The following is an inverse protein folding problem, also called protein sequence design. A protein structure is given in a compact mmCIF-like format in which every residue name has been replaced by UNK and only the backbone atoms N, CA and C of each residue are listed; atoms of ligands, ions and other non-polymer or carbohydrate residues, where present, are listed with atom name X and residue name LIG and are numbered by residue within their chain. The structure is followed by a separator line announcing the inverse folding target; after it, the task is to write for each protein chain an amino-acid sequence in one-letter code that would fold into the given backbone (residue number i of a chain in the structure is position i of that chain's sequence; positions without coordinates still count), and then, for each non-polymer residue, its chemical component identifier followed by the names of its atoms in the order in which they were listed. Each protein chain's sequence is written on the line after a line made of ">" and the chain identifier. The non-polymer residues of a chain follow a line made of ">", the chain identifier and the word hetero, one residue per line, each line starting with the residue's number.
data_IF_577832975317
#
_entry.id   IF_577832975317
#
_cell.length_a   1.000
_cell.length_b   1.000
_cell.length_c   1.000
_cell.angle_alpha   90.00
_cell.angle_beta   90.00
_cell.angle_gamma   90.00
#
_symmetry.space_group_name_H-M   'P 1'
#
loop_
_entity.id
_entity.type
_entity.pdbx_description
1 polymer ?
#
# COMPACT_ATOMS: atom_id res chain seq x y z
N UNK A 1 -22.58 -1.90 1.29
CA UNK A 1 -21.62 -1.20 1.07
C UNK A 1 -20.37 -2.08 0.71
N UNK A 2 -19.91 -2.33 -0.48
CA UNK A 2 -18.64 -3.79 -0.78
C UNK A 2 -17.57 -3.26 -0.37
N UNK A 3 -16.55 -3.61 0.28
CA UNK A 3 -15.38 -3.44 1.17
C UNK A 3 -14.88 -4.39 0.66
N UNK A 4 -13.53 -4.09 -0.30
CA UNK A 4 -12.85 -5.14 -0.79
C UNK A 4 -11.06 -4.68 -0.72
N UNK A 5 -10.33 -4.92 0.72
CA UNK A 5 -8.91 -5.20 0.46
C UNK A 5 -8.15 -5.97 -0.35
N UNK A 6 -7.71 -5.42 -0.82
CA UNK A 6 -6.78 -6.52 -2.59
C UNK A 6 -5.22 -5.71 -2.33
N UNK A 7 -4.44 -6.64 -2.29
CA UNK A 7 -3.23 -6.85 -2.09
C UNK A 7 -2.53 -6.67 -3.22
N UNK A 8 -1.61 -5.57 -4.09
CA UNK A 8 -1.15 -5.32 -4.63
C UNK A 8 0.92 -5.27 -4.40
N UNK A 9 1.52 -6.13 -5.59
CA UNK A 9 2.87 -5.66 -5.21
C UNK A 9 3.32 -4.25 -6.63
N UNK A 10 3.79 -3.58 -6.22
CA UNK A 10 4.03 -2.10 -7.11
C UNK A 10 5.12 -0.74 -6.37
N UNK A 11 5.34 -0.37 -6.55
CA UNK A 11 5.96 0.82 -6.79
C UNK A 11 5.31 1.99 -6.32
N UNK A 12 5.52 2.26 -4.95
CA UNK A 12 3.97 3.38 -4.48
C UNK A 12 4.83 4.69 -3.82
N UNK A 13 4.09 5.98 -3.86
CA UNK A 13 4.76 7.18 -3.88
C UNK A 13 4.49 7.58 -2.76
N UNK A 14 4.45 8.10 -1.37
CA UNK A 14 3.60 8.59 -0.39
C UNK A 14 4.45 10.25 -0.37
N UNK A 15 2.99 11.15 0.10
CA UNK A 15 2.80 12.20 -0.25
C UNK A 15 2.55 12.66 1.37
N UNK A 16 3.39 12.19 2.49
CA UNK A 16 3.31 12.86 3.87
C UNK A 16 2.59 13.63 4.39
N UNK A 17 2.55 14.83 3.98
CA UNK A 17 2.07 15.87 4.43
C UNK A 17 0.61 15.70 3.98
N UNK A 18 0.40 15.50 3.02
CA UNK A 18 -1.43 15.56 2.25
C UNK A 18 -1.99 14.39 2.45
N UNK A 19 -1.01 13.19 3.23
CA UNK A 19 -1.75 11.78 3.74
C UNK A 19 -2.44 11.22 2.11
N UNK A 20 -1.69 11.69 1.28
CA UNK A 20 -2.02 10.96 -0.18
C UNK A 20 -1.41 9.92 -0.89
N UNK A 21 -1.03 8.57 -2.09
CA UNK A 21 -0.70 8.10 -2.13
C UNK A 21 -1.01 7.38 -3.79
N UNK A 22 0.39 7.59 -4.36
CA UNK A 22 0.20 7.11 -5.33
C UNK A 22 0.73 5.98 -5.58
N UNK A 23 0.30 4.31 -6.25
CA UNK A 23 0.90 3.34 -6.29
C UNK A 23 0.76 2.82 -7.92
N UNK A 24 1.90 2.75 -8.41
CA UNK A 24 2.05 2.25 -9.97
C UNK A 24 2.60 0.29 -10.09
N UNK A 25 1.40 0.03 -10.25
CA UNK A 25 1.30 -1.46 -10.08
C UNK A 25 0.71 -2.30 -11.75
N UNK A 26 0.54 -3.42 -11.60
CA UNK A 26 -0.08 -4.19 -12.35
C UNK A 26 -1.71 -5.03 -12.57
N UNK A 27 -2.51 -4.61 -12.90
CA UNK A 27 -3.98 -5.48 -12.68
C UNK A 27 -4.34 -5.80 -13.58
N UNK A 28 -4.66 -7.36 -13.85
CA UNK A 28 -4.81 -8.15 -14.73
C UNK A 28 -3.66 -8.34 -15.66
N UNK A 29 -2.21 -7.64 -15.52
CA UNK A 29 -1.45 -8.28 -16.45
C UNK A 29 -1.34 -6.84 -17.50
N UNK A 30 -1.93 -6.02 -17.05
CA UNK A 30 -1.68 -4.69 -17.65
C UNK A 30 -1.36 -3.34 -16.36
N UNK A 31 -0.31 -2.68 -16.64
CA UNK A 31 0.08 -1.57 -16.27
C UNK A 31 -0.75 -0.64 -15.34
N UNK A 32 -1.11 -0.17 -14.38
CA UNK A 32 -2.46 0.57 -13.46
C UNK A 32 -1.76 1.55 -12.72
N UNK A 33 -2.34 2.65 -12.23
CA UNK A 33 -1.96 3.41 -11.19
C UNK A 33 -3.54 3.53 -10.45
N UNK A 34 -3.42 3.00 -9.10
CA UNK A 34 -4.23 3.29 -7.75
C UNK A 34 -3.96 5.07 -7.23
N UNK A 35 -4.59 5.76 -6.92
CA UNK A 35 -4.53 6.75 -6.36
C UNK A 35 -5.56 6.98 -4.89
N UNK A 36 -4.90 7.57 -3.91
CA UNK A 36 -5.84 7.26 -2.85
C UNK A 36 -5.15 8.22 -2.10
N UNK A 37 -6.39 7.48 -0.35
CA UNK A 37 -5.47 8.73 1.00
C UNK A 37 -4.44 7.52 1.66
N UNK A 38 -3.57 7.66 2.55
CA UNK A 38 -2.95 6.60 3.67
C UNK A 38 -3.96 6.58 4.91
N UNK A 39 -4.14 5.24 5.34
CA UNK A 39 -4.80 5.12 6.36
C UNK A 39 -4.32 6.15 7.83
N UNK A 40 -4.96 6.22 9.18
CA UNK A 40 -4.78 6.54 10.02
C UNK A 40 -3.51 5.93 10.78
N UNK A 41 -3.45 4.82 10.88
CA UNK A 41 -2.77 3.85 11.61
C UNK A 41 -1.62 4.38 10.43
N UNK A 42 -1.51 4.10 9.23
CA UNK A 42 -0.24 4.39 8.51
C UNK A 42 0.76 5.22 8.53
N UNK A 43 -0.15 6.05 8.08
CA UNK A 43 0.34 7.89 8.03
C UNK A 43 1.07 7.80 9.59
N UNK A 44 0.47 7.09 10.99
CA UNK A 44 1.11 6.95 12.12
C UNK A 44 2.74 6.79 12.04
N UNK A 45 3.02 5.68 11.79
CA UNK A 45 3.61 5.03 11.39
C UNK A 45 5.15 5.40 10.44
N UNK A 46 4.20 6.29 9.56
CA UNK A 46 5.43 7.35 8.79
C UNK A 46 5.60 8.27 9.48
N UNK A 47 4.76 8.81 10.38
CA UNK A 47 5.21 10.12 11.16
C UNK A 47 6.28 9.96 12.00
N UNK A 48 6.04 8.77 12.44
CA UNK A 48 6.70 8.23 13.96
C UNK A 48 7.64 7.76 13.65
N UNK A 49 8.56 7.31 12.46
CA UNK A 49 9.46 6.75 11.82
C UNK A 49 10.75 7.57 12.57
N UNK A 50 11.67 6.29 13.17
CA UNK A 50 13.28 6.98 13.50
C UNK A 50 14.03 5.35 13.00
N UNK A 51 15.10 5.69 12.38
CA UNK A 51 15.84 4.94 12.52
C UNK A 51 15.94 3.81 13.64
N UNK A 52 15.85 2.29 12.99
CA UNK A 52 15.86 1.44 14.00
C UNK A 52 14.49 1.29 15.09
N UNK A 53 13.47 1.84 14.81
CA UNK A 53 12.66 1.40 15.80
C UNK A 53 11.47 0.68 14.79
N UNK A 54 10.79 -0.60 15.37
CA UNK A 54 9.92 -1.47 15.20
C UNK A 54 8.79 -1.07 15.15
N UNK A 55 8.15 -1.51 13.60
CA UNK A 55 6.77 -0.82 13.34
C UNK A 55 6.57 0.75 12.85
N UNK A 56 7.85 1.27 12.88
CA UNK A 56 7.67 1.89 11.89
C UNK A 56 8.01 2.01 10.57
N UNK A 57 7.77 2.66 9.37
CA UNK A 57 7.65 2.73 8.32
C UNK A 57 8.67 4.07 7.82
N UNK A 58 10.11 4.26 6.98
CA UNK A 58 10.65 4.96 6.44
C UNK A 58 10.05 5.58 5.08
N UNK A 59 9.53 6.85 5.22
CA UNK A 59 8.94 7.00 4.06
C UNK A 59 9.73 6.97 3.09
N UNK A 60 10.67 7.56 3.12
CA UNK A 60 12.08 7.47 2.18
C UNK A 60 11.89 6.50 1.30
N UNK A 61 12.15 4.95 2.03
CA UNK A 61 12.69 3.98 1.58
C UNK A 61 11.34 3.31 0.62
N UNK A 62 10.29 3.91 0.95
CA UNK A 62 8.92 2.81 0.45
C UNK A 62 9.16 3.15 -1.20
N UNK A 63 9.31 4.34 -1.82
CA UNK A 63 9.47 4.38 -3.43
C UNK A 63 10.48 3.37 -3.79
N UNK A 64 11.73 3.28 -3.20
CA UNK A 64 12.97 2.90 -3.40
C UNK A 64 13.14 1.52 -4.09
N UNK A 65 12.18 0.74 -4.43
CA UNK A 65 11.88 -0.64 -5.20
C UNK A 65 10.17 -1.15 -4.41
N UNK A 66 9.58 -1.41 -5.53
CA UNK A 66 8.30 -2.18 -5.47
C UNK A 66 8.15 -2.43 -3.68
N UNK A 67 6.73 -2.69 -3.68
CA UNK A 67 6.10 -3.35 -2.34
C UNK A 67 5.32 -4.01 -2.32
N UNK A 68 4.73 -4.57 -1.80
CA UNK A 68 3.68 -5.18 -1.45
C UNK A 68 2.98 -4.43 -0.57
N UNK A 69 1.61 -4.39 -1.05
CA UNK A 69 0.78 -3.13 -0.10
C UNK A 69 -0.31 -3.85 0.26
N UNK A 70 -1.04 -3.58 1.03
CA UNK A 70 -2.65 -3.67 1.22
C UNK A 70 -3.33 -2.29 0.82
N UNK A 71 -4.53 -2.03 0.41
CA UNK A 71 -5.34 -1.08 -0.54
C UNK A 71 -7.06 -1.46 -0.25
N UNK A 72 -7.30 -0.98 0.63
CA UNK A 72 -9.19 -0.98 0.69
C UNK A 72 -9.43 -0.28 -0.24
N UNK A 73 -10.72 -1.05 -0.88
CA UNK A 73 -11.32 -0.22 -2.13
C UNK A 73 -12.65 0.05 -1.50
N UNK A 74 -13.28 1.18 -1.74
CA UNK A 74 -14.71 1.27 -1.27
C UNK A 74 -15.64 2.10 -2.43
N UNK A 75 -16.90 1.47 -2.12
CA UNK A 75 -17.59 1.78 -3.53
C UNK A 75 -18.87 3.10 -2.88
N UNK A 76 -18.36 4.28 -3.35
CA UNK A 76 -19.00 5.73 -2.64
C UNK A 76 -20.21 5.92 -3.71
N UNK A 77 -21.54 5.68 -3.31
CA UNK A 77 -22.44 6.30 -3.77
C UNK A 77 -23.56 7.37 -3.00
N UNK A 78 -23.05 8.97 -3.30
CA UNK A 78 -24.13 9.34 -3.41
C UNK A 78 -25.26 10.24 -4.25
N UNK A 79 -25.81 10.74 -3.26
CA UNK A 79 -27.03 11.23 -3.69
C UNK A 79 -26.60 12.36 -5.26
N UNK A 80 -27.19 12.06 -6.62
CA UNK A 80 -27.07 13.14 -7.41
C UNK A 80 -25.64 12.83 -7.78
N UNK A 81 -24.91 11.62 -7.77
CA UNK A 81 -23.60 11.77 -8.46
C UNK A 81 -23.45 10.53 -8.54
N UNK A 82 -22.28 10.00 -9.55
CA UNK A 82 -22.19 8.57 -10.27
C UNK A 82 -21.53 8.33 -9.08
N UNK A 83 -21.40 6.77 -8.82
CA UNK A 83 -20.70 6.35 -7.89
C UNK A 83 -19.35 5.89 -8.56
N UNK A 84 -18.45 6.15 -6.90
CA UNK A 84 -17.22 6.46 -7.43
C UNK A 84 -16.23 5.42 -6.41
N UNK A 85 -14.97 4.42 -6.61
CA UNK A 85 -14.20 3.86 -6.06
C UNK A 85 -13.27 4.92 -5.20
N UNK A 86 -13.08 4.66 -3.75
CA UNK A 86 -11.91 5.36 -3.21
C UNK A 86 -11.23 4.09 -2.60
N UNK A 87 -9.61 4.81 -2.54
CA UNK A 87 -8.75 3.66 -2.11
C UNK A 87 -7.62 4.34 -0.92
N UNK A 88 -7.85 3.61 0.05
CA UNK A 88 -7.27 3.83 1.42
C UNK A 88 -6.25 2.95 1.20
N UNK A 89 -4.91 3.07 1.54
CA UNK A 89 -3.77 2.40 1.76
C UNK A 89 -3.63 1.99 3.07
N UNK A 90 -3.87 0.70 3.04
CA UNK A 90 -3.79 0.41 4.61
C UNK A 90 -2.55 0.14 5.57
N UNK A 91 -1.64 -0.90 4.12
CA UNK A 91 -0.44 -0.92 4.74
C UNK A 91 0.78 -1.15 3.57
N UNK A 92 2.12 -1.41 4.04
CA UNK A 92 3.27 -1.38 3.73
C UNK A 92 4.08 -2.46 4.59
N UNK A 93 4.31 -3.65 3.51
CA UNK A 93 5.20 -4.57 3.86
C UNK A 93 6.77 -4.20 3.57
N UNK A 94 7.48 -4.17 4.72
CA UNK A 94 8.64 -4.69 5.05
C UNK A 94 9.62 -5.44 3.90
N UNK A 95 10.55 -4.92 3.14
CA UNK A 95 11.52 -6.33 2.37
C UNK A 95 12.19 -7.22 2.83
N UNK A 96 12.11 -7.22 3.98
CA UNK A 96 13.03 -8.07 5.20
C UNK A 96 11.98 -9.25 5.19
N UNK A 97 10.50 -10.16 4.40
CA UNK A 97 9.81 -10.86 4.81
C UNK A 97 9.60 -11.82 2.99
N UNK A 98 11.08 -11.18 2.77
CA UNK A 98 11.43 -12.32 1.36
C UNK A 98 12.86 -13.22 1.19
N UNK A 99 12.91 -13.83 2.38
CA UNK A 99 14.13 -14.52 2.68
C UNK A 99 14.48 -15.77 3.35
N UNK A 100 12.88 -16.57 3.67
CA UNK A 100 13.46 -17.72 3.75
C UNK A 100 13.15 -18.98 2.86
N UNK A 101 14.44 -19.54 2.40
CA UNK A 101 14.57 -20.31 1.21
C UNK A 101 13.49 -21.61 1.86
N UNK A 102 12.59 -21.81 0.94
CA UNK A 102 11.93 -23.09 1.40
C UNK A 102 12.82 -24.67 1.11
N UNK A 103 13.20 -24.82 2.07
CA UNK A 103 13.96 -26.50 1.74
C UNK A 103 13.67 -27.25 0.75
N UNK A 104 14.53 -27.27 -0.15
CA UNK A 104 14.29 -28.03 -1.23
C UNK A 104 14.35 -29.74 -0.71
N UNK A 105 13.65 -29.97 0.02
CA UNK A 105 13.35 -31.60 0.16
C UNK A 105 14.75 -31.93 -0.59
N UNK A 106 16.01 -32.44 -0.32
CA UNK A 106 16.66 -33.59 -1.41
C UNK A 106 15.94 -34.97 -1.77
N UNK A 107 15.93 -35.00 -3.00
CA UNK A 107 15.41 -36.81 -3.08
C UNK A 107 16.74 -37.16 -3.22
#
# INVERSE_FOLDING_TARGET
>A
MDEHCNEYVGTVYVLPETRCFELHTTVHGAPATICGTVSQLLASQFSQYVPGAIGTVDPQQVAVRPRRVEVLTRELHERHRAPRKVHLLTRVHDVEEQARPVPVSAV
#
